data_IF_947246105143
#
_entry.id   IF_947246105143
#
_cell.length_a   1.000
_cell.length_b   1.000
_cell.length_c   1.000
_cell.angle_alpha   90.00
_cell.angle_beta   90.00
_cell.angle_gamma   90.00
#
_symmetry.space_group_name_H-M   'P 1'
#
loop_
_entity.id
_entity.type
_entity.pdbx_description
1 polymer ?
#
# COMPACT_ATOMS: atom_id res chain seq x y z
N UNK A 1 -6.32 -9.50 1.82
CA UNK A 1 -6.69 -8.84 1.05
C UNK A 1 -7.68 -10.57 0.01
N UNK A 2 -6.63 -10.95 -0.74
CA UNK A 2 -6.72 -11.77 -1.89
C UNK A 2 -7.78 -13.02 -1.23
N UNK A 3 -7.84 -13.57 -0.02
CA UNK A 3 -8.65 -14.76 0.72
C UNK A 3 -9.79 -14.50 0.80
N UNK A 4 -10.22 -13.03 0.97
CA UNK A 4 -11.98 -12.26 1.39
C UNK A 4 -12.27 -12.33 0.02
N UNK A 5 -11.67 -11.97 -1.32
CA UNK A 5 -12.25 -11.94 -2.73
C UNK A 5 -12.63 -13.72 -3.01
N UNK A 6 -11.75 -14.46 -2.61
CA UNK A 6 -11.53 -16.12 -2.68
C UNK A 6 -13.03 -16.32 -2.44
N UNK A 7 -12.88 -16.33 -1.18
CA UNK A 7 -14.37 -16.61 -0.52
C UNK A 7 -15.50 -15.78 -1.02
N UNK A 8 -15.88 -14.73 -1.29
CA UNK A 8 -16.82 -14.23 -2.09
C UNK A 8 -16.76 -14.77 -3.34
N UNK A 9 -16.07 -15.38 -4.54
CA UNK A 9 -16.16 -15.69 -5.40
C UNK A 9 -16.42 -17.22 -5.08
N UNK A 10 -16.47 -17.79 -4.03
CA UNK A 10 -16.75 -18.84 -3.61
C UNK A 10 -18.75 -19.12 -3.62
N UNK A 11 -18.77 -18.10 -2.47
CA UNK A 11 -19.96 -17.43 -2.22
C UNK A 11 -20.97 -17.66 -3.08
N UNK A 12 -20.45 -16.62 -4.08
CA UNK A 12 -21.00 -15.84 -5.38
C UNK A 12 -21.59 -17.16 -6.56
N UNK A 13 -20.67 -18.38 -6.63
CA UNK A 13 -20.39 -19.29 -7.64
C UNK A 13 -21.43 -20.11 -7.07
N UNK A 14 -21.32 -20.87 -6.18
CA UNK A 14 -22.59 -21.40 -4.96
C UNK A 14 -23.87 -21.28 -5.09
N UNK A 15 -24.21 -19.92 -5.64
CA UNK A 15 -25.37 -19.07 -4.89
C UNK A 15 -25.76 -18.90 -3.52
N UNK A 16 -25.04 -19.40 -3.12
CA UNK A 16 -24.93 -19.17 -1.58
C UNK A 16 -24.98 -17.99 -0.41
N UNK A 17 -26.07 -17.31 -1.05
CA UNK A 17 -25.81 -15.72 -0.78
C UNK A 17 -27.07 -15.35 -0.85
N UNK A 18 -28.60 -15.16 0.43
CA UNK A 18 -29.40 -14.37 0.47
C UNK A 18 -29.15 -12.59 0.36
N UNK A 19 -29.58 -12.44 -1.00
CA UNK A 19 -29.15 -10.90 -1.17
C UNK A 19 -30.65 -10.16 -0.67
N UNK A 20 -30.69 -9.79 0.59
CA UNK A 20 -31.69 -9.20 1.47
C UNK A 20 -32.22 -8.14 1.06
N UNK A 21 -33.99 -8.27 0.73
CA UNK A 21 -34.59 -7.59 0.09
C UNK A 21 -34.18 -5.77 0.26
N UNK A 22 -33.68 -5.90 1.40
CA UNK A 22 -33.37 -4.25 2.14
C UNK A 22 -32.08 -3.43 1.02
N UNK A 23 -31.28 -4.58 0.83
CA UNK A 23 -30.04 -4.17 -0.18
C UNK A 23 -30.53 -3.16 -0.74
N UNK A 24 -29.77 -1.59 -0.67
CA UNK A 24 -30.16 -0.88 -1.78
C UNK A 24 -29.50 -1.12 -3.06
N UNK A 25 -29.63 -0.38 -4.18
CA UNK A 25 -28.92 -0.38 -5.11
C UNK A 25 -27.71 0.16 -5.59
N UNK A 26 -26.53 -0.08 -5.93
CA UNK A 26 -25.71 0.93 -5.74
C UNK A 26 -25.76 1.75 -6.55
N UNK A 27 -25.06 2.94 -5.86
CA UNK A 27 -25.02 4.61 -6.26
C UNK A 27 -24.00 5.45 -5.49
N UNK A 28 -23.23 5.53 -6.81
CA UNK A 28 -21.90 6.40 -5.83
C UNK A 28 -20.55 6.07 -7.02
N UNK A 29 -19.35 6.84 -6.73
CA UNK A 29 -18.41 6.88 -7.38
C UNK A 29 -18.66 6.97 -9.15
N UNK A 30 -19.90 7.63 -9.64
CA UNK A 30 -19.79 7.80 -10.97
C UNK A 30 -20.56 6.58 -11.17
N UNK A 31 -20.90 5.22 -10.42
CA UNK A 31 -21.52 3.99 -10.68
C UNK A 31 -22.74 4.05 -10.65
N UNK A 32 -23.62 3.63 -11.54
CA UNK A 32 -25.00 3.65 -10.57
C UNK A 32 -25.37 1.97 -10.90
N UNK A 33 -26.16 1.27 -10.61
CA UNK A 33 -26.17 -0.41 -11.06
C UNK A 33 -28.27 -0.41 -10.44
N UNK A 34 -28.59 -0.44 -11.76
CA UNK A 34 -30.41 0.06 -11.85
C UNK A 34 -30.89 -1.69 -12.56
N UNK A 35 -32.13 -2.12 -11.96
CA UNK A 35 -32.69 -2.90 -12.90
C UNK A 35 -33.70 -2.52 -14.21
N UNK A 36 -33.77 -0.88 -14.42
CA UNK A 36 -34.65 -0.69 -15.40
C UNK A 36 -33.58 0.58 -15.67
N UNK A 37 -33.28 0.75 -17.11
CA UNK A 37 -32.96 2.25 -17.41
C UNK A 37 -33.83 3.14 -17.59
N UNK A 38 -33.27 3.97 -17.12
CA UNK A 38 -34.84 5.56 -17.33
C UNK A 38 -33.90 6.86 -18.34
N UNK A 39 -34.99 7.41 -18.69
CA UNK A 39 -34.50 8.90 -19.07
C UNK A 39 -33.35 9.78 -18.46
N UNK A 40 -33.58 9.82 -17.45
CA UNK A 40 -32.46 10.94 -16.54
C UNK A 40 -31.45 9.84 -15.81
N UNK A 41 -31.73 8.99 -16.22
CA UNK A 41 -30.14 8.04 -15.93
C UNK A 41 -29.49 7.88 -17.13
N UNK A 42 -30.26 8.08 -18.49
CA UNK A 42 -29.23 8.26 -20.25
C UNK A 42 -28.97 9.32 -19.62
N UNK A 43 -29.84 10.46 -19.26
CA UNK A 43 -28.56 11.93 -19.39
C UNK A 43 -27.68 12.15 -18.49
N UNK A 44 -28.20 11.39 -17.31
CA UNK A 44 -26.60 11.48 -16.48
C UNK A 44 -25.68 10.55 -16.78
N UNK A 45 -25.95 9.59 -17.87
CA UNK A 45 -24.60 8.65 -18.09
C UNK A 45 -24.06 9.60 -19.23
N UNK A 46 -24.56 10.30 -19.92
CA UNK A 46 -24.08 11.50 -21.08
C UNK A 46 -23.58 12.46 -20.68
N UNK A 47 -23.70 12.64 -19.80
CA UNK A 47 -22.88 14.11 -19.08
C UNK A 47 -21.41 14.05 -17.98
N UNK A 48 -20.65 12.96 -17.97
CA UNK A 48 -19.79 13.04 -17.29
C UNK A 48 -18.80 14.04 -16.24
N UNK A 49 -18.50 13.93 -15.14
CA UNK A 49 -17.69 14.84 -14.47
C UNK A 49 -16.52 14.86 -14.79
N UNK A 50 -15.51 16.48 -14.94
CA UNK A 50 -13.93 16.21 -14.94
C UNK A 50 -13.64 16.20 -13.65
N UNK A 51 -12.55 15.06 -14.33
CA UNK A 51 -11.83 13.83 -12.83
C UNK A 51 -10.62 14.33 -12.88
N UNK A 52 -9.47 14.59 -11.91
CA UNK A 52 -8.18 14.99 -12.23
C UNK A 52 -7.65 14.04 -11.10
N UNK A 53 -6.96 12.96 -11.70
CA UNK A 53 -6.21 11.65 -11.53
C UNK A 53 -4.67 11.81 -11.41
N UNK A 54 -3.87 11.15 -10.98
CA UNK A 54 -2.00 10.97 -10.97
C UNK A 54 -1.99 9.87 -12.58
N UNK A 55 -2.13 10.87 -13.33
CA UNK A 55 -1.56 10.78 -14.57
C UNK A 55 -2.13 10.75 -15.38
N UNK A 56 -3.42 11.19 -15.57
CA UNK A 56 -4.27 10.98 -16.85
C UNK A 56 -5.36 12.42 -17.15
N UNK A 57 -5.55 13.29 -17.62
CA UNK A 57 -6.42 14.32 -17.29
C UNK A 57 -7.30 13.68 -18.00
N UNK A 58 -8.49 13.02 -17.75
CA UNK A 58 -9.64 12.21 -18.54
C UNK A 58 -10.93 12.60 -18.16
N UNK A 59 -11.99 12.48 -18.46
CA UNK A 59 -13.39 12.07 -18.60
C UNK A 59 -13.23 10.34 -17.60
N UNK A 60 -13.25 10.36 -16.44
CA UNK A 60 -14.49 9.18 -15.85
C UNK A 60 -15.54 9.43 -16.35
N UNK A 61 -16.21 8.43 -17.53
CA UNK A 61 -17.56 8.52 -17.68
C UNK A 61 -18.48 7.81 -16.62
N UNK A 62 -19.62 8.44 -16.62
CA UNK A 62 -20.61 7.69 -15.93
C UNK A 62 -21.19 6.44 -16.64
N UNK A 63 -21.41 5.27 -15.51
CA UNK A 63 -21.33 4.46 -15.78
C UNK A 63 -22.67 3.70 -14.98
N UNK A 64 -23.80 3.14 -15.97
CA UNK A 64 -25.02 2.74 -15.27
C UNK A 64 -24.93 1.37 -15.98
N UNK A 65 -24.80 0.09 -14.93
CA UNK A 65 -25.26 -1.19 -15.28
C UNK A 65 -26.79 -1.62 -15.36
N UNK A 66 -27.41 -1.93 -16.15
CA UNK A 66 -28.77 -1.98 -16.21
C UNK A 66 -28.55 -3.31 -16.21
N UNK A 67 -28.98 -4.27 -15.55
CA UNK A 67 -29.23 -6.19 -15.02
C UNK A 67 -30.63 -6.61 -14.65
N UNK A 68 -31.02 -7.34 -14.52
CA UNK A 68 -32.10 -8.21 -13.46
C UNK A 68 -31.46 -8.29 -11.93
N UNK A 69 -30.04 -8.76 -12.15
CA UNK A 69 -29.10 -8.93 -11.01
C UNK A 69 -29.03 -7.94 -10.31
N UNK A 70 -29.44 -6.79 -10.45
CA UNK A 70 -29.17 -5.45 -10.09
C UNK A 70 -28.88 -5.29 -8.48
N UNK A 71 -29.60 -6.15 -7.69
CA UNK A 71 -29.08 -6.44 -6.42
C UNK A 71 -27.71 -7.11 -5.97
N UNK A 72 -27.94 -8.61 -6.64
CA UNK A 72 -27.00 -9.57 -6.75
C UNK A 72 -25.73 -8.84 -7.23
N UNK A 73 -25.47 -8.24 -7.60
CA UNK A 73 -24.26 -7.18 -8.35
C UNK A 73 -24.24 -6.00 -7.20
N UNK A 74 -24.76 -5.26 -6.94
CA UNK A 74 -25.15 -4.25 -5.52
C UNK A 74 -24.34 -4.62 -4.81
N UNK A 75 -25.07 -5.94 -4.05
CA UNK A 75 -24.20 -6.92 -3.05
C UNK A 75 -22.57 -7.36 -3.13
N UNK A 76 -22.21 -7.59 -4.24
CA UNK A 76 -20.86 -8.24 -4.90
C UNK A 76 -20.02 -6.38 -4.56
N UNK A 77 -20.45 -5.27 -5.18
CA UNK A 77 -20.06 -3.93 -5.04
C UNK A 77 -19.75 -4.05 -3.34
N UNK A 78 -20.76 -3.87 -2.44
CA UNK A 78 -20.78 -3.50 -1.11
C UNK A 78 -19.79 -4.31 -0.39
N UNK A 79 -19.66 -6.05 -0.89
CA UNK A 79 -18.69 -6.69 -0.22
C UNK A 79 -17.22 -6.72 -0.73
N UNK A 80 -16.93 -5.97 -1.81
CA UNK A 80 -15.56 -5.60 -2.51
C UNK A 80 -15.06 -4.19 -1.49
N UNK A 81 -16.43 -3.33 -1.49
CA UNK A 81 -15.94 -1.81 -0.57
C UNK A 81 -15.68 -2.08 0.57
N UNK A 82 -16.11 -2.75 1.91
CA UNK A 82 -15.56 -3.63 2.53
C UNK A 82 -14.13 -4.32 2.36
N UNK A 83 -14.06 -5.35 1.35
CA UNK A 83 -12.90 -5.61 1.40
C UNK A 83 -11.42 -4.80 1.19
N UNK A 84 -11.76 -4.00 0.35
CA UNK A 84 -10.87 -3.17 -0.13
C UNK A 84 -10.95 -1.66 0.88
N UNK A 85 -11.51 -1.35 1.86
CA UNK A 85 -11.72 -0.05 2.64
C UNK A 85 -10.36 0.57 3.13
N UNK A 86 -9.20 -0.37 3.18
CA UNK A 86 -7.86 0.53 3.92
C UNK A 86 -7.32 0.46 2.63
N UNK A 87 -7.55 0.57 1.29
CA UNK A 87 -7.00 0.38 -0.26
C UNK A 87 -7.28 1.71 -1.06
N UNK A 88 -9.08 1.89 -0.93
CA UNK A 88 -9.89 2.60 -1.66
C UNK A 88 -9.96 4.26 -0.81
N UNK A 89 -9.79 5.48 -1.81
CA UNK A 89 -9.12 6.35 -1.12
C UNK A 89 -9.73 7.49 -1.87
N UNK A 90 -10.26 9.13 -1.51
CA UNK A 90 -10.90 9.76 -2.88
C UNK A 90 -10.27 9.56 -3.68
N UNK A 91 -9.14 9.55 -4.11
CA UNK A 91 -8.01 9.75 -5.29
C UNK A 91 -8.63 8.80 -6.30
N UNK A 92 -8.70 7.37 -5.85
CA UNK A 92 -8.75 5.58 -6.54
C UNK A 92 -9.79 5.15 -6.72
N UNK A 93 -11.15 5.55 -5.76
CA UNK A 93 -12.39 4.95 -5.63
C UNK A 93 -13.14 4.88 -6.76
N UNK A 94 -13.03 6.42 -7.73
CA UNK A 94 -13.97 6.29 -9.05
C UNK A 94 -13.08 5.56 -10.31
N UNK A 95 -12.00 4.85 -10.52
CA UNK A 95 -11.10 4.16 -11.07
C UNK A 95 -11.30 2.57 -10.51
N UNK A 96 -11.78 2.41 -9.27
CA UNK A 96 -11.93 1.22 -8.94
C UNK A 96 -13.48 0.75 -9.26
N UNK A 97 -14.69 1.71 -8.34
CA UNK A 97 -15.83 1.44 -9.32
C UNK A 97 -16.40 1.03 -10.56
N UNK A 98 -14.87 2.21 -11.35
CA UNK A 98 -15.50 2.51 -13.07
C UNK A 98 -14.86 1.24 -13.38
N UNK A 99 -13.84 0.41 -12.89
CA UNK A 99 -13.16 -1.22 -13.40
C UNK A 99 -14.36 -2.10 -13.31
N UNK A 100 -14.91 -1.94 -11.81
CA UNK A 100 -15.78 -3.39 -11.49
C UNK A 100 -17.01 -3.15 -12.84
N UNK A 101 -17.66 -1.87 -12.85
CA UNK A 101 -19.20 -1.34 -13.45
C UNK A 101 -18.61 -1.54 -15.24
N UNK A 102 -17.18 -1.61 -15.83
CA UNK A 102 -17.12 -1.96 -16.67
C UNK A 102 -17.03 -3.44 -16.86
N UNK A 103 -16.18 -3.84 -16.16
CA UNK A 103 -16.38 -5.87 -16.69
C UNK A 103 -17.54 -6.20 -16.38
N UNK A 104 -18.78 -5.56 -15.42
CA UNK A 104 -20.27 -5.98 -15.33
C UNK A 104 -20.70 -5.55 -16.49
N UNK A 105 -20.63 -4.78 -17.68
CA UNK A 105 -21.12 -4.50 -18.43
C UNK A 105 -20.70 -4.89 -19.86
N UNK A 106 -19.12 -5.62 -19.51
CA UNK A 106 -18.78 -6.55 -20.71
C UNK A 106 -19.53 -7.57 -20.63
N UNK A 107 -19.37 -8.45 -19.18
CA UNK A 107 -19.68 -9.96 -19.32
C UNK A 107 -21.50 -9.62 -19.71
N UNK A 108 -22.42 -8.68 -19.42
CA UNK A 108 -23.79 -8.39 -19.75
C UNK A 108 -23.78 -8.25 -21.43
N UNK A 109 -23.15 -8.10 -22.37
CA UNK A 109 -22.53 -7.76 -23.58
C UNK A 109 -23.07 -9.46 -24.03
N UNK A 110 -22.31 -10.27 -23.29
CA UNK A 110 -22.34 -11.40 -23.84
C UNK A 110 -23.25 -12.52 -23.27
N UNK A 111 -24.18 -12.32 -22.95
CA UNK A 111 -25.25 -12.60 -21.93
C UNK A 111 -25.08 -13.48 -21.40
N UNK A 112 -24.37 -13.58 -20.74
CA UNK A 112 -23.85 -14.41 -19.78
C UNK A 112 -24.58 -14.00 -17.96
N UNK A 113 -25.12 -13.69 -18.10
CA UNK A 113 -25.96 -13.26 -16.76
C UNK A 113 -25.36 -13.74 -14.92
N UNK A 114 -24.86 -14.95 -15.50
CA UNK A 114 -24.25 -15.82 -13.89
C UNK A 114 -22.49 -15.48 -14.55
N UNK A 115 -22.04 -15.05 -15.53
CA UNK A 115 -20.90 -14.67 -15.16
C UNK A 115 -20.43 -13.38 -15.15
N UNK A 116 -21.46 -12.47 -15.50
CA UNK A 116 -21.37 -10.87 -14.89
C UNK A 116 -20.77 -10.47 -13.16
N UNK A 117 -21.12 -11.21 -12.39
CA UNK A 117 -20.90 -11.52 -11.07
C UNK A 117 -19.29 -11.84 -10.83
N UNK A 118 -19.42 -12.96 -11.67
CA UNK A 118 -18.01 -13.37 -11.20
C UNK A 118 -17.23 -12.68 -12.10
N UNK A 119 -17.03 -11.57 -13.56
CA UNK A 119 -16.28 -11.14 -13.87
C UNK A 119 -15.71 -10.11 -12.91
N UNK A 120 -16.91 -9.03 -12.44
CA UNK A 120 -17.09 -7.97 -11.44
C UNK A 120 -15.91 -8.87 -10.52
N UNK A 121 -15.73 -9.63 -9.83
CA UNK A 121 -15.15 -10.75 -8.65
C UNK A 121 -13.68 -11.10 -9.27
N UNK A 122 -13.41 -11.07 -10.12
CA UNK A 122 -12.49 -11.21 -11.21
C UNK A 122 -11.70 -9.94 -11.39
N UNK A 123 -12.31 -8.55 -11.94
CA UNK A 123 -11.85 -7.67 -12.12
C UNK A 123 -10.98 -7.32 -10.96
N UNK A 124 -11.80 -7.30 -9.75
CA UNK A 124 -11.35 -7.09 -8.02
C UNK A 124 -9.81 -8.14 -7.96
N UNK A 125 -10.19 -9.64 -8.10
CA UNK A 125 -8.67 -9.80 -7.70
C UNK A 125 -7.57 -9.82 -8.43
N UNK A 126 -8.15 -8.90 -9.67
CA UNK A 126 -6.97 -8.50 -10.89
C UNK A 126 -6.42 -6.84 -10.41
N UNK A 127 -7.26 -6.54 -9.61
CA UNK A 127 -6.92 -4.81 -8.84
C UNK A 127 -6.07 -5.56 -7.48
N UNK A 128 -6.66 -6.04 -6.80
CA UNK A 128 -6.04 -6.66 -5.87
C UNK A 128 -4.53 -7.44 -6.00
N UNK A 129 -4.32 -8.11 -6.96
CA UNK A 129 -2.81 -8.57 -7.06
C UNK A 129 -1.81 -7.42 -7.76
N UNK A 130 -3.03 -6.08 -8.73
CA UNK A 130 -1.98 -5.25 -8.73
C UNK A 130 -1.37 -4.51 -7.28
N UNK A 131 -2.25 -4.07 -6.77
CA UNK A 131 -1.78 -3.74 -5.28
C UNK A 131 -0.86 -4.80 -4.51
N UNK A 132 -1.06 -5.81 -4.75
CA UNK A 132 -0.07 -6.21 -3.71
C UNK A 132 1.42 -6.44 -4.38
N UNK A 133 1.43 -6.39 -5.57
CA UNK A 133 2.35 -6.53 -6.09
C UNK A 133 3.31 -5.08 -6.55
N UNK A 134 2.51 -3.80 -5.84
CA UNK A 134 3.10 -2.38 -5.78
C UNK A 134 4.15 -2.73 -4.79
N UNK A 135 5.83 -2.90 -5.58
CA UNK A 135 6.77 -2.31 -4.91
C UNK A 135 7.06 -1.26 -3.98
N UNK A 136 6.96 -1.10 -2.48
CA UNK A 136 7.60 0.42 -1.81
C UNK A 136 9.10 -0.02 -1.69
N UNK A 137 10.01 0.99 -1.33
CA UNK A 137 10.40 1.87 -1.32
C UNK A 137 10.61 1.54 0.89
N UNK A 138 11.65 1.15 1.12
CA UNK A 138 11.74 1.38 2.85
C UNK A 138 12.88 1.48 2.76
N UNK A 139 13.46 3.20 3.61
CA UNK A 139 14.85 3.21 4.12
C UNK A 139 14.88 2.61 5.56
N UNK A 140 16.13 1.58 5.44
CA UNK A 140 16.29 1.18 7.06
C UNK A 140 17.84 1.75 7.44
N UNK A 141 17.71 2.24 8.34
CA UNK A 141 19.37 2.54 8.38
C UNK A 141 19.59 2.53 10.06
N UNK A 142 18.99 1.22 10.90
CA UNK A 142 19.15 0.52 12.17
C UNK A 142 18.86 -0.73 12.04
N UNK A 143 18.69 -1.68 12.97
CA UNK A 143 18.28 -2.71 12.97
C UNK A 143 17.97 -3.59 11.85
N UNK A 144 16.89 -2.84 11.41
CA UNK A 144 16.22 -3.81 9.79
C UNK A 144 17.36 -3.26 8.98
N UNK A 145 18.46 -2.68 8.81
CA UNK A 145 19.84 -3.36 7.85
C UNK A 145 20.25 -4.65 8.06
N UNK A 146 20.14 -5.57 8.87
CA UNK A 146 20.49 -6.90 9.14
C UNK A 146 19.02 -7.69 8.45
N UNK A 147 19.40 -8.70 7.24
CA UNK A 147 19.14 -9.46 6.42
C UNK A 147 18.29 -10.41 7.19
N UNK A 148 18.65 -11.06 8.11
CA UNK A 148 18.26 -12.05 9.21
C UNK A 148 16.78 -11.40 9.26
N UNK A 149 17.02 -10.68 10.10
CA UNK A 149 15.76 -9.62 10.56
C UNK A 149 14.82 -8.77 9.98
N UNK A 150 15.21 -8.74 8.67
CA UNK A 150 14.08 -8.41 7.48
C UNK A 150 13.60 -9.68 7.03
N UNK A 151 14.47 -10.47 6.75
CA UNK A 151 13.66 -11.92 6.08
C UNK A 151 12.38 -12.55 6.94
N UNK A 152 12.64 -12.14 8.60
CA UNK A 152 11.55 -13.00 9.78
C UNK A 152 10.37 -11.40 9.69
N UNK A 153 10.65 -10.41 9.55
CA UNK A 153 9.60 -9.57 9.26
C UNK A 153 9.03 -9.40 8.25
N UNK A 154 9.75 -9.25 7.08
CA UNK A 154 9.34 -9.02 5.93
C UNK A 154 9.58 -10.20 4.39
N UNK A 155 9.40 -11.27 5.01
CA UNK A 155 9.33 -12.78 3.82
C UNK A 155 9.62 -11.91 2.37
N UNK A 156 10.55 -12.50 2.36
CA UNK A 156 10.55 -11.82 0.29
C UNK A 156 11.04 -10.51 -0.10
N UNK A 157 10.61 -9.54 0.91
CA UNK A 157 11.82 -8.67 0.98
C UNK A 157 13.07 -8.39 0.11
N UNK A 158 13.30 -7.80 -0.76
CA UNK A 158 14.59 -7.31 -1.55
C UNK A 158 15.22 -6.23 -1.10
N UNK A 159 16.71 -5.93 -1.46
CA UNK A 159 17.66 -4.83 -0.84
C UNK A 159 17.78 -4.58 -2.90
N UNK A 160 17.64 -3.33 -2.96
CA UNK A 160 16.95 -2.05 -3.80
C UNK A 160 18.57 -1.79 -4.34
N UNK A 161 19.18 -0.99 -2.86
CA UNK A 161 20.47 -0.36 -3.16
C UNK A 161 20.98 0.12 -1.49
N UNK A 162 21.98 0.28 -1.79
CA UNK A 162 22.43 1.57 -0.79
C UNK A 162 22.27 2.44 -0.40
N UNK A 163 21.72 3.54 0.34
CA UNK A 163 21.16 4.60 0.28
C UNK A 163 21.61 5.39 1.39
N UNK A 164 22.02 6.90 1.38
CA UNK A 164 22.21 8.31 1.78
C UNK A 164 20.85 9.59 2.27
N UNK A 165 20.51 9.11 3.22
CA UNK A 165 19.99 10.33 3.73
C UNK A 165 20.63 11.38 4.19
N UNK A 166 20.88 12.23 3.27
CA UNK A 166 21.47 13.73 3.84
C UNK A 166 20.82 14.66 4.73
N UNK A 167 21.55 15.31 5.58
CA UNK A 167 20.87 15.94 6.35
C UNK A 167 20.23 15.45 7.98
N UNK A 168 20.76 14.34 8.00
CA UNK A 168 20.19 13.79 8.96
C UNK A 168 21.48 12.73 9.57
N UNK A 169 21.49 12.76 11.04
CA UNK A 169 22.31 11.97 11.79
C UNK A 169 21.52 10.97 12.81
N UNK A 170 22.58 9.52 12.52
CA UNK A 170 21.94 8.09 13.46
C UNK A 170 21.89 8.39 14.84
N UNK A 171 21.50 8.80 15.96
CA UNK A 171 21.01 8.64 17.03
C UNK A 171 20.73 6.98 17.65
N UNK A 172 21.39 7.09 18.75
CA UNK A 172 20.68 6.12 19.68
C UNK A 172 19.88 6.77 20.88
N UNK A 173 18.34 6.31 21.33
CA UNK A 173 17.73 7.51 22.30
C UNK A 173 17.83 6.38 23.50
N UNK A 174 17.14 7.46 24.43
CA UNK A 174 17.00 6.67 26.00
C UNK A 174 17.06 5.58 26.30
N UNK A 175 15.70 5.12 24.88
CA UNK A 175 15.45 3.74 24.85
C UNK A 175 16.60 2.85 24.65
N UNK A 176 17.10 3.24 24.02
CA UNK A 176 18.64 2.43 23.72
C UNK A 176 18.36 1.44 22.12
N UNK A 177 17.82 1.82 21.46
CA UNK A 177 17.68 1.78 19.96
C UNK A 177 17.61 2.62 18.91
N UNK A 178 17.79 2.98 17.82
CA UNK A 178 18.67 3.53 16.65
C UNK A 178 16.66 4.77 16.07
N UNK A 179 17.58 6.20 15.98
CA UNK A 179 16.67 7.13 15.51
C UNK A 179 17.06 7.57 14.69
N UNK A 180 16.67 8.61 14.27
CA UNK A 180 17.30 9.89 13.26
C UNK A 180 16.82 11.18 13.74
N UNK A 181 17.58 12.58 13.28
CA UNK A 181 17.08 13.41 13.76
C UNK A 181 18.16 14.69 12.76
N UNK A 182 17.27 15.77 12.51
CA UNK A 182 17.49 16.71 11.87
C UNK A 182 18.92 17.19 11.98
N UNK A 183 20.09 17.28 10.94
CA UNK A 183 21.26 17.52 11.05
C UNK A 183 22.04 17.85 9.55
N UNK A 184 22.44 19.19 8.80
CA UNK A 184 22.40 19.43 8.20
C UNK A 184 23.83 18.85 7.86
N UNK A 185 24.39 18.85 8.61
CA UNK A 185 26.04 19.13 7.91
C UNK A 185 26.61 17.29 8.57
N UNK A 186 25.29 16.28 8.14
CA UNK A 186 25.48 14.89 8.63
C UNK A 186 24.44 14.57 7.40
N UNK A 187 24.77 12.96 7.83
CA UNK A 187 24.23 12.17 6.73
C UNK A 187 24.13 10.52 7.68
N UNK A 188 23.11 9.78 7.09
CA UNK A 188 23.09 8.29 7.14
C UNK A 188 22.62 7.60 6.36
N UNK A 189 23.86 6.85 6.26
CA UNK A 189 24.00 5.94 4.92
C UNK A 189 22.77 4.69 5.83
N UNK A 190 22.04 3.39 4.60
CA UNK A 190 21.48 2.64 5.11
C UNK A 190 21.24 1.59 4.38
N UNK A 191 20.07 0.81 4.34
CA UNK A 191 19.67 0.00 2.97
C UNK A 191 18.24 -0.05 2.84
N UNK A 192 18.19 0.50 1.51
CA UNK A 192 16.98 0.47 0.56
C UNK A 192 16.15 -0.57 0.80
N UNK A 193 14.97 -1.37 1.13
CA UNK A 193 14.68 -2.17 0.71
C UNK A 193 13.06 -2.30 -0.03
N UNK A 194 13.17 -2.90 -1.31
CA UNK A 194 11.80 -2.88 -1.85
C UNK A 194 10.61 -3.93 -0.86
N UNK A 195 9.54 -3.87 -0.64
CA UNK A 195 8.86 -4.00 0.25
C UNK A 195 7.39 -3.79 -0.24
N UNK A 196 6.13 -5.17 0.15
CA UNK A 196 4.92 -4.86 -0.14
C UNK A 196 3.92 -3.98 0.83
N UNK A 197 2.91 -3.88 0.47
CA UNK A 197 2.16 -3.34 1.92
C UNK A 197 1.65 -3.96 3.20
N UNK A 198 1.58 -5.13 2.61
CA UNK A 198 1.25 -5.99 3.88
C UNK A 198 2.98 -6.33 4.72
N UNK A 199 4.03 -5.88 4.31
CA UNK A 199 5.36 -5.63 5.17
C UNK A 199 5.55 -4.35 5.58
N UNK A 200 4.46 -3.46 5.36
CA UNK A 200 4.61 -2.29 5.81
C UNK A 200 3.47 -2.39 7.18
N UNK A 201 2.69 -3.22 6.75
CA UNK A 201 1.81 -3.54 7.93
C UNK A 201 2.20 -4.14 8.93
N UNK A 202 3.24 -5.61 9.02
CA UNK A 202 3.70 -5.80 9.66
C UNK A 202 4.84 -4.97 10.22
N UNK A 203 5.79 -4.01 9.82
CA UNK A 203 6.67 -3.11 10.46
C UNK A 203 5.91 -2.46 11.32
N UNK A 204 4.68 -1.43 10.59
CA UNK A 204 3.58 -0.25 11.64
C UNK A 204 3.84 -1.06 13.03
N UNK A 205 3.21 -2.44 13.08
CA UNK A 205 3.11 -3.15 14.42
C UNK A 205 3.82 -2.93 15.03
N UNK A 206 5.87 -3.56 14.20
CA UNK A 206 6.93 -4.02 15.15
C UNK A 206 7.61 -2.65 15.68
N UNK A 207 7.22 -1.50 14.65
CA UNK A 207 7.46 -0.44 15.32
C UNK A 207 7.26 0.70 15.73
N UNK A 208 5.73 0.11 16.46
CA UNK A 208 4.74 0.44 17.54
C UNK A 208 3.93 2.33 17.08
N UNK A 209 3.77 2.00 15.88
CA UNK A 209 3.29 3.26 15.01
C UNK A 209 1.73 4.05 15.63
N UNK A 210 0.74 2.21 16.23
CA UNK A 210 0.09 2.77 16.63
C UNK A 210 0.15 3.42 18.08
N UNK A 211 1.01 2.97 18.86
CA UNK A 211 1.48 3.35 20.07
C UNK A 211 2.53 4.52 20.28
N UNK A 212 2.30 5.19 19.05
CA UNK A 212 3.55 6.75 18.70
C UNK A 212 4.70 6.50 19.36
N UNK A 213 5.70 5.09 18.79
CA UNK A 213 6.65 4.76 19.75
C UNK A 213 7.66 5.38 17.98
N UNK A 214 7.26 4.92 17.16
CA UNK A 214 7.99 5.74 15.64
C UNK A 214 6.75 6.60 15.35
N UNK A 215 7.25 7.26 14.22
CA UNK A 215 6.20 7.84 13.46
C UNK A 215 6.51 7.68 11.87
N UNK A 216 5.92 7.17 10.76
CA UNK A 216 6.24 6.91 9.27
C UNK A 216 6.05 8.49 8.80
N UNK A 217 7.33 8.14 7.73
CA UNK A 217 7.78 9.47 7.07
C UNK A 217 7.98 9.12 5.66
N UNK A 218 7.61 9.81 4.56
CA UNK A 218 8.34 9.59 3.39
C UNK A 218 9.63 10.32 3.34
N UNK A 219 10.48 10.12 2.56
CA UNK A 219 12.04 10.77 2.85
C UNK A 219 12.72 10.91 1.52
N UNK A 220 13.20 11.64 0.80
CA UNK A 220 13.82 11.24 -0.57
C UNK A 220 15.46 10.50 0.08
N UNK A 221 15.98 9.40 -0.79
CA UNK A 221 17.24 9.30 -0.19
C UNK A 221 18.27 8.76 -1.63
N UNK A 222 19.26 9.27 -1.47
CA UNK A 222 20.43 9.15 -2.51
C UNK A 222 21.03 7.95 -2.87
N UNK A 223 21.39 7.26 -3.98
CA UNK A 223 21.86 6.00 -4.42
C UNK A 223 23.48 5.79 -4.45
N UNK A 224 24.13 5.36 -3.44
CA UNK A 224 25.50 5.05 -3.43
C UNK A 224 26.36 4.18 -4.25
N UNK A 225 25.24 3.77 -5.19
CA UNK A 225 26.11 2.90 -6.22
C UNK A 225 25.62 4.05 -7.89
N UNK A 226 24.53 4.70 -7.81
CA UNK A 226 24.12 5.02 -8.71
C UNK A 226 23.90 6.75 -8.75
N UNK A 227 24.99 7.14 -9.74
CA UNK A 227 24.98 8.61 -9.40
C UNK A 227 23.70 9.05 -9.75
N UNK A 228 23.22 10.35 -9.14
CA UNK A 228 22.04 11.01 -9.09
C UNK A 228 20.91 10.42 -9.00
N UNK A 229 20.69 9.29 -8.86
CA UNK A 229 19.43 7.94 -8.37
C UNK A 229 18.94 8.95 -7.09
N UNK A 230 17.79 9.10 -6.86
CA UNK A 230 17.32 9.14 -5.64
C UNK A 230 15.83 8.55 -5.98
N UNK A 231 15.36 7.62 -4.82
CA UNK A 231 14.37 7.19 -4.14
C UNK A 231 13.23 8.01 -3.05
N UNK A 232 12.15 8.19 -3.65
CA UNK A 232 11.15 8.55 -2.69
C UNK A 232 10.87 6.77 -1.26
N UNK A 233 11.10 6.98 -0.59
CA UNK A 233 11.16 5.85 0.55
C UNK A 233 10.57 6.06 2.17
N UNK A 234 10.03 4.96 2.44
CA UNK A 234 9.06 5.43 3.45
C UNK A 234 10.22 5.06 4.52
N UNK A 235 10.45 5.72 5.75
CA UNK A 235 11.54 5.42 6.51
C UNK A 235 10.46 5.70 8.97
N UNK A 236 10.79 5.28 9.37
CA UNK A 236 10.71 5.10 10.76
C UNK A 236 11.29 5.83 11.60
N UNK A 237 10.89 7.15 12.48
CA UNK A 237 11.41 7.73 13.32
C UNK A 237 11.25 7.56 14.02
N UNK A 238 11.83 7.66 15.55
CA UNK A 238 11.57 7.37 16.68
C UNK A 238 10.80 9.07 17.24
N UNK A 239 9.64 8.93 18.21
CA UNK A 239 8.93 9.84 18.80
C UNK A 239 10.04 10.56 19.63
N UNK A 240 10.44 9.71 20.30
CA UNK A 240 12.13 10.40 21.67
C UNK A 240 13.04 10.55 20.47
N UNK A 241 13.78 11.62 20.93
CA UNK A 241 14.70 11.69 20.39
C UNK A 241 16.16 11.87 21.13
N UNK A 242 15.71 11.40 22.16
CA UNK A 242 16.54 11.99 23.75
C UNK A 242 17.65 11.13 23.69
N UNK A 243 19.09 11.49 23.58
CA UNK A 243 19.94 11.03 23.60
C UNK A 243 20.30 9.69 24.74
N UNK A 244 20.73 8.01 24.06
CA UNK A 244 20.79 7.32 24.62
C UNK A 244 21.91 6.52 25.00
N UNK A 245 22.03 5.37 25.79
CA UNK A 245 23.23 4.62 25.40
C UNK A 245 22.36 2.98 24.40
N UNK A 246 23.35 2.91 23.34
CA UNK A 246 22.79 1.39 22.95
C UNK A 246 22.06 0.20 24.00
N UNK A 247 21.36 -0.79 23.67
CA UNK A 247 20.70 -1.89 24.56
C UNK A 247 22.13 -3.14 23.96
N UNK A 248 22.42 -3.80 24.98
CA UNK A 248 22.95 -4.80 24.79
C UNK A 248 22.93 -5.64 23.66
N UNK A 249 23.71 -6.04 22.15
CA UNK A 249 23.85 -6.44 21.35
C UNK A 249 22.81 -5.92 20.25
N UNK A 250 22.24 -4.75 20.49
CA UNK A 250 21.77 -3.85 19.54
C UNK A 250 22.70 -2.73 18.37
N UNK A 251 23.29 -2.38 19.15
CA UNK A 251 24.27 -1.42 18.15
C UNK A 251 25.43 -2.70 17.06
N UNK A 252 25.78 -3.74 17.43
CA UNK A 252 26.41 -4.93 17.21
C UNK A 252 25.64 -5.41 16.31
N UNK A 253 23.98 -5.67 15.79
CA UNK A 253 23.02 -6.16 14.59
C UNK A 253 23.31 -4.72 13.68
N UNK A 254 23.07 -3.52 14.21
CA UNK A 254 23.01 -2.53 13.43
C UNK A 254 24.34 -2.32 12.80
N UNK A 255 25.48 -2.57 13.27
CA UNK A 255 27.07 -3.03 12.28
C UNK A 255 27.02 -4.34 11.82
N UNK A 256 26.36 -5.18 11.50
CA UNK A 256 26.46 -6.18 11.39
C UNK A 256 25.68 -6.47 10.07
N UNK A 257 24.16 -5.90 9.66
CA UNK A 257 23.75 -5.59 8.73
C UNK A 257 24.42 -4.43 8.14
N UNK A 258 24.62 -3.61 8.52
CA UNK A 258 25.87 -2.81 7.70
C UNK A 258 26.89 -3.25 7.05
N UNK A 259 27.24 -4.01 7.42
CA UNK A 259 28.53 -4.95 7.13
C UNK A 259 28.59 -6.00 6.18
N UNK A 260 27.47 -6.61 6.59
CA UNK A 260 26.72 -7.90 5.86
C UNK A 260 26.28 -6.70 4.29
N UNK A 261 25.76 -6.08 4.01
CA UNK A 261 25.25 -4.90 2.88
C UNK A 261 26.28 -4.16 2.28
N UNK A 262 27.77 -4.23 2.44
CA UNK A 262 28.52 -3.74 2.15
C UNK A 262 28.69 -2.27 2.04
N UNK A 263 28.20 -1.68 3.45
CA UNK A 263 28.30 -0.17 3.57
C UNK A 263 29.52 0.25 4.03
N UNK A 264 30.09 1.51 3.82
CA UNK A 264 31.22 1.86 3.74
C UNK A 264 31.72 1.48 5.03
N UNK A 265 33.27 1.53 5.24
CA UNK A 265 33.76 1.17 6.29
C UNK A 265 34.02 2.53 7.26
N UNK A 266 33.87 3.64 6.52
CA UNK A 266 34.14 4.93 7.59
C UNK A 266 32.77 5.66 7.99
N UNK A 267 32.02 5.09 7.32
CA UNK A 267 30.43 5.11 7.86
C UNK A 267 30.11 4.37 9.32
N UNK A 268 30.87 2.75 9.06
CA UNK A 268 30.76 2.08 9.76
C UNK A 268 31.46 2.33 10.90
N UNK A 269 33.03 3.24 11.12
CA UNK A 269 33.20 3.72 12.07
C UNK A 269 32.67 4.99 12.82
N UNK A 270 31.89 5.58 12.23
CA UNK A 270 31.43 6.65 12.74
C UNK A 270 29.87 6.43 13.81
N UNK A 271 29.39 4.97 13.21
CA UNK A 271 28.48 4.14 13.85
C UNK A 271 29.22 4.02 15.36
N UNK A 272 30.83 3.17 15.28
CA UNK A 272 31.07 2.71 16.60
C UNK A 272 31.72 4.13 17.69
N UNK A 273 32.19 5.12 16.80
CA UNK A 273 32.78 6.05 18.07
C UNK A 273 31.77 7.04 18.58
N UNK A 274 30.72 6.59 18.15
CA UNK A 274 29.51 7.74 18.93
C UNK A 274 29.42 6.91 20.21
N UNK A 275 29.89 5.73 20.64
CA UNK A 275 29.22 5.17 21.41
C UNK A 275 30.15 4.22 22.80
N UNK A 276 31.55 4.73 22.09
CA UNK A 276 32.75 4.11 22.43
C UNK A 276 32.53 5.56 23.94
#
# INVERSE_FOLDING_TARGET
MLKRIDDLQLKVSAKNFKVDKDVNLWGGADVVITDAMTKDLELWQGNPPFVVGIGKLGFAGRQVVCTKLARELSYVFYELKDIFQEYIDYNNKYEFYGRLASAARIADCYKDEKNMLIETINEAKRMAEEIINIAYYYFAYGSNMNSVQMSERCPGAKIEARVRLQGFRFIINERGVGSIIEDSLSHTDGILWSITKEHIDILDEREGVKHNTYFRKNITVMSLEQVERQYEALVYIASNNKLGKPRLGYLERVIEGAQENGIDSDYIRILKQNWE
#
